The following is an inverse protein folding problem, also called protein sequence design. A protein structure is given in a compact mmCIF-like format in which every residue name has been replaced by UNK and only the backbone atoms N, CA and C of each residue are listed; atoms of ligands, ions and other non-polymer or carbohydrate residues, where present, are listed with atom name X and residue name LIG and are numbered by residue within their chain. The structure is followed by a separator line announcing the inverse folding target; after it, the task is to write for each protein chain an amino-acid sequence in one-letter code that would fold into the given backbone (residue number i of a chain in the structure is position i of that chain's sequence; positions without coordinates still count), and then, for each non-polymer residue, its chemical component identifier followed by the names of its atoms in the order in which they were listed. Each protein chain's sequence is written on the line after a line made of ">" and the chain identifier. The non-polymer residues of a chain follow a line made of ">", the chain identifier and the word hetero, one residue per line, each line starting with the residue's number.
data_IF_384563225698
#
_entry.id   IF_384563225698
#
_cell.length_a   1.000
_cell.length_b   1.000
_cell.length_c   1.000
_cell.angle_alpha   90.00
_cell.angle_beta   90.00
_cell.angle_gamma   90.00
#
_symmetry.space_group_name_H-M   'P 1'
#
loop_
_entity.id
_entity.type
_entity.pdbx_description
1 polymer ?
#
# COMPACT_ATOMS: atom_id res chain seq x y z
N UNK A 1 13.19 -9.40 -0.40
CA UNK A 1 12.79 -8.10 0.15
C UNK A 1 14.24 -7.08 -0.63
N UNK A 2 13.71 -6.19 -1.50
CA UNK A 2 14.66 -5.03 -1.80
C UNK A 2 13.99 -3.91 -0.97
N UNK A 3 15.00 -2.91 -0.59
CA UNK A 3 14.58 -1.44 -0.08
C UNK A 3 15.47 -1.03 -1.08
N UNK A 4 15.04 0.47 -1.86
CA UNK A 4 15.26 1.39 -3.03
C UNK A 4 15.26 2.81 -2.03
N UNK A 5 16.64 3.33 -1.15
CA UNK A 5 16.30 4.49 -0.38
C UNK A 5 16.26 5.56 -1.62
N UNK A 6 15.26 6.67 -1.09
CA UNK A 6 15.34 7.83 -1.73
C UNK A 6 15.37 7.57 -3.56
N UNK A 7 14.32 6.85 -3.92
CA UNK A 7 14.63 6.66 -5.64
C UNK A 7 13.34 7.18 -6.28
N UNK A 8 12.13 7.68 -4.67
CA UNK A 8 11.15 8.82 -5.88
C UNK A 8 11.47 10.11 -5.56
N UNK A 9 11.83 10.93 -6.75
CA UNK A 9 12.32 12.12 -7.09
C UNK A 9 11.67 13.13 -5.93
N UNK A 10 11.71 14.46 -5.49
CA UNK A 10 10.94 14.89 -4.67
C UNK A 10 9.59 15.97 -5.37
N UNK A 11 9.96 16.06 -7.22
CA UNK A 11 8.66 16.58 -7.69
C UNK A 11 7.67 15.65 -7.94
N UNK A 12 8.12 14.04 -7.87
CA UNK A 12 7.01 12.61 -8.10
C UNK A 12 6.71 12.36 -6.85
N UNK A 13 7.11 12.77 -5.35
CA UNK A 13 6.50 13.06 -4.23
C UNK A 13 5.82 14.09 -4.04
N UNK A 14 6.08 15.43 -4.60
CA UNK A 14 4.92 16.41 -4.57
C UNK A 14 4.04 16.23 -5.37
N UNK A 15 4.35 15.52 -6.83
CA UNK A 15 2.86 14.97 -7.68
C UNK A 15 1.75 14.43 -7.09
N UNK A 16 2.60 12.97 -6.42
CA UNK A 16 2.22 11.75 -5.48
C UNK A 16 1.10 12.27 -4.49
N UNK A 17 1.86 13.33 -3.33
CA UNK A 17 0.63 13.90 -2.33
C UNK A 17 -0.43 14.68 -3.04
N UNK A 18 -0.13 15.54 -4.06
CA UNK A 18 -0.67 16.63 -4.43
C UNK A 18 -2.06 15.64 -4.96
N UNK A 19 -1.85 14.78 -5.83
CA UNK A 19 -2.96 14.32 -6.76
C UNK A 19 -3.62 13.04 -5.49
N UNK A 20 -3.05 12.77 -4.48
CA UNK A 20 -4.02 12.09 -2.99
C UNK A 20 -4.53 13.03 -2.31
N UNK A 21 -3.75 14.24 -2.04
CA UNK A 21 -5.53 15.08 -1.57
C UNK A 21 -6.29 15.54 -2.69
N UNK A 22 -6.21 15.65 -3.44
CA UNK A 22 -7.03 15.79 -4.98
C UNK A 22 -8.33 14.53 -4.59
N UNK A 23 -7.44 13.55 -5.09
CA UNK A 23 -8.23 12.39 -5.25
C UNK A 23 -9.22 12.05 -3.68
N UNK A 24 -8.55 12.31 -2.47
CA UNK A 24 -9.40 12.03 -1.41
C UNK A 24 -10.21 12.79 -0.09
N UNK A 25 -10.39 13.98 -1.45
CA UNK A 25 -11.51 14.71 -0.70
C UNK A 25 -13.07 14.67 -1.50
N UNK A 26 -12.77 13.48 -2.54
CA UNK A 26 -14.35 12.96 -3.57
C UNK A 26 -14.88 12.21 -3.02
N UNK A 27 -15.54 11.72 -3.71
CA UNK A 27 -16.33 9.94 -3.82
C UNK A 27 -14.79 8.82 -4.12
N UNK A 28 -15.18 8.05 -3.18
CA UNK A 28 -14.46 6.96 -2.86
C UNK A 28 -12.92 7.45 -2.58
N UNK A 29 -12.56 8.73 -1.61
CA UNK A 29 -11.55 9.11 -1.04
C UNK A 29 -11.38 8.82 0.31
N UNK A 30 -10.91 9.49 1.32
CA UNK A 30 -10.05 8.89 2.32
C UNK A 30 -11.30 8.51 3.51
N UNK A 31 -11.11 7.25 4.14
CA UNK A 31 -11.99 7.18 5.34
C UNK A 31 -11.21 6.39 6.31
N UNK A 32 -11.92 6.09 7.51
CA UNK A 32 -10.83 5.19 8.58
C UNK A 32 -11.96 3.79 8.32
N UNK A 33 -10.87 2.62 7.98
CA UNK A 33 -11.72 1.35 7.68
C UNK A 33 -11.67 0.79 9.35
N UNK A 34 -13.14 -0.03 9.27
CA UNK A 34 -13.78 -0.55 10.23
C UNK A 34 -13.39 -2.07 10.22
N UNK A 35 -12.86 -2.86 11.34
CA UNK A 35 -12.52 -4.09 10.96
C UNK A 35 -14.46 -4.55 11.43
N UNK A 36 -14.22 -6.09 10.88
CA UNK A 36 -15.07 -6.97 11.11
C UNK A 36 -15.93 -6.68 12.80
N UNK A 37 -15.00 -6.74 13.59
CA UNK A 37 -15.11 -6.61 14.83
C UNK A 37 -15.85 -4.86 15.44
N UNK A 38 -15.88 -4.10 14.36
CA UNK A 38 -16.30 -2.89 14.69
C UNK A 38 -15.07 -2.03 15.17
N UNK A 39 -13.39 -2.27 15.43
CA UNK A 39 -12.74 -1.33 15.94
C UNK A 39 -12.18 -1.04 14.33
N UNK A 40 -11.88 0.29 14.82
CA UNK A 40 -11.39 0.96 13.20
C UNK A 40 -9.61 0.99 13.47
N UNK A 41 -9.45 0.90 12.26
CA UNK A 41 -8.01 1.56 11.91
C UNK A 41 -7.24 2.90 12.22
N UNK A 42 -6.11 2.80 13.01
CA UNK A 42 -5.74 4.12 13.38
C UNK A 42 -4.84 4.42 11.79
N UNK A 43 -5.00 4.89 10.99
CA UNK A 43 -4.96 5.44 10.13
C UNK A 43 -6.32 5.79 8.88
N UNK A 44 -6.00 6.45 7.42
CA UNK A 44 -7.01 6.80 6.79
C UNK A 44 -6.68 6.06 5.85
N UNK A 45 -7.55 5.76 4.86
CA UNK A 45 -7.15 4.43 3.73
C UNK A 45 -8.17 5.38 2.22
N UNK A 46 -7.91 5.20 1.42
CA UNK A 46 -8.23 5.04 0.22
C UNK A 46 -8.01 3.32 -0.81
N UNK A 47 -8.59 3.38 -1.44
CA UNK A 47 -8.37 2.66 -2.57
C UNK A 47 -8.83 2.91 -3.99
N UNK A 48 -7.20 2.53 -4.75
CA UNK A 48 -7.99 2.93 -6.22
C UNK A 48 -7.28 1.66 -7.09
N UNK A 49 -7.74 1.28 -8.04
CA UNK A 49 -8.08 0.06 -8.97
C UNK A 49 -9.24 -0.46 -8.51
N UNK A 50 -8.87 -1.62 -7.67
CA UNK A 50 -9.89 -1.94 -6.88
C UNK A 50 -10.03 -1.84 -5.61
N UNK A 51 -11.21 -1.68 -5.03
CA UNK A 51 -11.70 -1.52 -3.14
C UNK A 51 -11.19 -2.82 -2.80
N UNK A 52 -10.55 -2.60 -1.58
CA UNK A 52 -10.26 -3.46 -0.47
C UNK A 52 -11.30 -3.19 0.44
N UNK A 53 -11.94 -4.38 0.91
CA UNK A 53 -13.44 -4.40 1.85
C UNK A 53 -12.29 -5.08 3.02
N UNK A 54 -12.62 -4.09 4.19
CA UNK A 54 -11.54 -5.00 5.59
C UNK A 54 -12.46 -6.06 6.17
N UNK A 55 -13.78 -5.89 5.79
CA UNK A 55 -14.64 -6.72 6.63
C UNK A 55 -14.55 -8.09 5.54
N UNK A 56 -15.16 -7.99 4.71
CA UNK A 56 -14.73 -9.20 3.77
C UNK A 56 -13.87 -9.48 3.64
N UNK A 57 -12.60 -9.23 3.29
CA UNK A 57 -11.45 -9.10 3.21
C UNK A 57 -10.92 -9.45 1.99
N UNK A 58 -11.46 -8.91 0.97
CA UNK A 58 -11.38 -8.76 -0.83
C UNK A 58 -11.54 -7.86 -1.68
N UNK A 59 -11.11 -7.54 -2.70
CA UNK A 59 -10.99 -7.09 -3.91
C UNK A 59 -12.37 -6.76 -4.25
N UNK A 60 -13.12 -5.81 -4.55
CA UNK A 60 -13.86 -5.25 -5.56
C UNK A 60 -13.97 -4.16 -6.10
N UNK A 61 -15.12 -3.93 -7.10
CA UNK A 61 -15.33 -2.12 -7.75
C UNK A 61 -16.22 -1.34 -6.91
N UNK A 62 -16.61 -1.92 -5.75
CA UNK A 62 -17.11 -0.68 -4.66
C UNK A 62 -16.89 -0.53 -3.91
N UNK A 63 -17.27 -0.03 -2.76
CA UNK A 63 -16.80 0.65 -1.36
C UNK A 63 -18.27 0.00 -0.63
N UNK A 64 -18.68 -1.34 -0.04
CA UNK A 64 -19.32 -1.43 0.26
C UNK A 64 -20.12 -0.57 1.37
N UNK A 65 -20.04 0.00 2.18
CA UNK A 65 -20.57 1.43 3.13
C UNK A 65 -21.25 2.58 2.35
N UNK A 66 -20.73 2.94 1.28
CA UNK A 66 -21.34 3.92 1.18
C UNK A 66 -21.30 4.36 -0.45
N UNK A 67 -21.35 2.70 -1.56
CA UNK A 67 -21.54 2.43 -2.54
C UNK A 67 -20.47 3.54 -3.62
N UNK A 68 -19.38 3.88 -3.07
CA UNK A 68 -18.01 4.74 -3.76
C UNK A 68 -17.73 3.77 -4.89
N UNK A 69 -17.59 3.74 -6.18
CA UNK A 69 -16.67 3.17 -7.14
C UNK A 69 -15.20 3.03 -6.95
N UNK A 70 -14.71 2.65 -7.00
CA UNK A 70 -12.73 2.25 -6.85
C UNK A 70 -12.35 3.40 -8.03
N UNK A 71 -11.35 4.37 -7.20
CA UNK A 71 -11.15 5.87 -8.36
C UNK A 71 -9.81 4.80 -9.33
N UNK A 72 -9.43 5.22 -10.19
CA UNK A 72 -8.52 4.62 -11.23
C UNK A 72 -6.86 5.09 -10.74
N UNK A 73 -6.45 3.92 -10.61
CA UNK A 73 -5.12 4.37 -10.30
C UNK A 73 -4.02 5.29 -10.86
N UNK A 74 -3.76 6.31 -10.80
CA UNK A 74 -3.25 7.13 -11.57
C UNK A 74 -2.19 6.85 -12.48
N UNK A 75 -1.69 6.84 -13.80
CA UNK A 75 -1.01 6.38 -14.49
C UNK A 75 0.82 6.80 -13.62
N UNK A 76 1.18 8.22 -12.90
CA UNK A 76 2.12 8.37 -12.99
C UNK A 76 2.65 7.72 -11.30
N UNK A 77 1.38 6.63 -10.65
CA UNK A 77 1.70 5.77 -9.51
C UNK A 77 2.40 4.74 -10.17
N UNK A 78 1.49 4.09 -11.17
CA UNK A 78 1.96 3.08 -12.18
C UNK A 78 3.50 2.38 -12.53
N UNK A 79 4.11 4.03 -13.18
CA UNK A 79 4.67 4.20 -13.89
C UNK A 79 6.37 4.21 -13.00
N UNK A 80 5.70 4.99 -11.58
CA UNK A 80 7.04 5.08 -10.83
C UNK A 80 7.02 2.94 -9.96
N UNK A 81 5.94 2.74 -9.62
CA UNK A 81 6.15 1.36 -8.89
C UNK A 81 6.88 0.79 -10.30
N UNK A 82 6.35 0.58 -11.79
CA UNK A 82 6.97 -0.31 -12.44
C UNK A 82 8.39 -0.19 -12.34
N UNK A 83 8.48 1.38 -12.63
CA UNK A 83 10.13 1.71 -12.53
C UNK A 83 11.17 1.22 -11.50
N UNK A 84 10.77 1.08 -9.67
CA UNK A 84 11.20 0.46 -8.94
C UNK A 84 11.22 -0.70 -9.18
N UNK A 85 10.35 -1.53 -9.96
CA UNK A 85 9.94 -3.22 -10.07
C UNK A 85 11.13 -3.93 -10.98
N UNK A 86 11.25 -2.98 -11.66
CA UNK A 86 12.32 -2.98 -13.11
C UNK A 86 13.84 -3.25 -12.13
N UNK A 87 13.97 -2.20 -11.15
CA UNK A 87 15.40 -1.86 -10.50
C UNK A 87 15.39 -2.80 -9.96
N UNK A 88 14.71 -3.77 -9.00
CA UNK A 88 14.42 -4.93 -8.13
C UNK A 88 14.45 -6.39 -9.26
N UNK A 89 15.67 -6.56 -9.57
CA UNK A 89 15.97 -7.88 -10.59
C UNK A 89 15.34 -9.20 -9.99
N UNK A 90 15.43 -9.32 -8.68
CA UNK A 90 14.85 -10.59 -8.51
C UNK A 90 13.21 -10.42 -8.03
N UNK A 91 12.18 -9.69 -8.45
CA UNK A 91 10.90 -9.83 -8.74
C UNK A 91 10.14 -9.84 -9.80
N UNK A 92 9.04 -10.75 -10.11
CA UNK A 92 8.13 -10.63 -11.09
C UNK A 92 8.05 -9.17 -11.74
N UNK A 93 7.78 -9.41 -12.84
CA UNK A 93 7.20 -7.68 -13.64
C UNK A 93 5.94 -7.26 -12.99
N UNK A 94 5.04 -6.66 -12.39
CA UNK A 94 3.89 -6.17 -12.29
C UNK A 94 3.25 -5.34 -13.09
N UNK A 95 2.07 -5.05 -13.35
CA UNK A 95 1.04 -4.19 -13.62
C UNK A 95 0.00 -3.80 -12.70
N UNK A 96 -0.08 -2.68 -11.76
CA UNK A 96 -0.56 -2.70 -10.76
C UNK A 96 -2.06 -2.82 -11.03
N UNK A 97 -3.35 -3.03 -10.80
CA UNK A 97 -4.76 -3.03 -10.97
C UNK A 97 -5.19 -2.88 -9.02
N UNK A 98 -4.43 -2.68 -7.67
CA UNK A 98 -4.79 -2.36 -6.91
C UNK A 98 -3.59 -1.78 -6.49
N UNK A 99 -4.05 -0.39 -5.63
CA UNK A 99 -3.55 0.55 -5.04
C UNK A 99 -3.62 0.95 -3.72
N UNK A 100 -3.14 0.84 -2.88
CA UNK A 100 -3.95 0.95 -1.36
C UNK A 100 -3.34 2.28 -0.90
N UNK A 101 -3.93 3.66 -0.69
CA UNK A 101 -3.55 4.53 -0.08
C UNK A 101 -3.57 5.39 1.63
N UNK A 102 -2.64 4.77 2.25
CA UNK A 102 -2.79 4.50 3.60
C UNK A 102 -1.63 6.17 3.97
N UNK A 103 -2.36 6.82 4.79
CA UNK A 103 -2.55 8.27 5.30
C UNK A 103 -2.47 8.17 6.88
N UNK A 104 -1.17 8.24 7.85
CA UNK A 104 -0.85 8.35 8.94
C UNK A 104 -0.46 9.30 9.79
N UNK A 105 -1.23 10.08 11.05
CA UNK A 105 -1.12 10.73 11.78
C UNK A 105 -0.27 11.06 12.58
N UNK A 106 0.76 11.75 13.19
CA UNK A 106 1.42 11.22 13.96
C UNK A 106 1.61 10.12 15.19
N UNK A 107 0.11 9.90 14.80
CA UNK A 107 -0.11 8.55 16.21
C UNK A 107 -0.53 7.31 15.49
N UNK A 108 -0.05 7.53 14.15
CA UNK A 108 -0.96 6.62 13.29
C UNK A 108 0.31 5.18 13.28
N UNK A 109 -0.69 4.00 13.45
CA UNK A 109 -0.49 2.67 13.60
C UNK A 109 -1.09 1.80 12.96
N UNK A 110 -0.23 0.50 12.42
CA UNK A 110 -0.73 -0.35 11.63
C UNK A 110 -0.33 -1.77 12.19
N UNK A 111 -0.56 -3.06 12.88
CA UNK A 111 -0.10 -4.02 13.52
C UNK A 111 0.55 -4.89 12.06
N UNK A 112 1.26 -5.70 13.07
CA UNK A 112 1.40 -6.80 11.92
C UNK A 112 0.44 -7.59 11.14
N UNK A 113 0.41 -7.70 9.93
CA UNK A 113 -0.44 -8.61 8.95
C UNK A 113 -0.16 -8.94 8.25
N UNK A 114 -0.46 -10.05 7.34
CA UNK A 114 0.14 -10.36 5.78
C UNK A 114 -0.95 -10.23 4.40
N UNK A 115 -0.70 -9.26 3.82
CA UNK A 115 -1.21 -8.99 2.50
C UNK A 115 -1.55 -10.46 1.98
N UNK A 116 -3.03 -11.17 2.03
CA UNK A 116 -2.82 -12.18 1.20
C UNK A 116 -4.26 -12.15 0.83
N UNK A 117 -5.07 -11.17 0.67
CA UNK A 117 -6.59 -11.12 -0.39
C UNK A 117 -6.40 -10.93 -1.54
N UNK A 118 -5.12 -10.76 -2.29
CA UNK A 118 -5.20 -11.32 -3.49
C UNK A 118 -5.80 -12.16 -4.02
N UNK A 119 -5.64 -12.79 -5.46
CA UNK A 119 -6.11 -14.11 -5.67
C UNK A 119 -5.19 -14.77 -5.97
N UNK A 120 -5.23 -15.96 -5.58
CA UNK A 120 -4.48 -17.28 -5.14
C UNK A 120 -3.07 -17.29 -6.39
N UNK A 121 -3.65 -17.13 -8.10
CA UNK A 121 -2.73 -16.72 -9.09
C UNK A 121 -1.36 -15.66 -8.75
N UNK A 122 -1.71 -15.22 -8.05
CA UNK A 122 -0.80 -13.68 -7.59
C UNK A 122 0.32 -13.70 -6.87
N UNK A 123 -0.31 -14.97 -5.47
CA UNK A 123 0.23 -14.95 -4.07
C UNK A 123 0.81 -16.31 -4.50
N UNK A 124 0.40 -17.03 -5.91
CA UNK A 124 1.63 -18.53 -6.05
C UNK A 124 2.40 -18.31 -7.24
N UNK A 125 2.73 -16.96 -8.28
CA UNK A 125 3.71 -16.06 -8.95
C UNK A 125 3.94 -15.61 -7.66
N UNK A 126 4.28 -15.16 -6.65
CA UNK A 126 4.83 -14.47 -5.89
C UNK A 126 5.01 -13.05 -6.66
N UNK A 127 3.81 -12.32 -7.14
CA UNK A 127 3.79 -10.70 -7.51
C UNK A 127 4.05 -9.96 -6.38
N UNK A 128 4.78 -9.47 -6.80
CA UNK A 128 5.59 -8.36 -5.40
C UNK A 128 4.31 -7.22 -5.06
N UNK A 129 4.92 -7.22 -3.85
CA UNK A 129 4.15 -5.83 -3.63
C UNK A 129 5.01 -4.77 -3.10
N UNK A 130 4.52 -3.90 -3.43
CA UNK A 130 5.40 -2.25 -3.55
C UNK A 130 4.91 -1.12 -2.90
N UNK A 131 5.46 -0.87 -1.57
CA UNK A 131 5.27 0.16 -1.35
C UNK A 131 5.92 1.14 -1.04
N UNK A 132 5.43 2.74 -1.37
CA UNK A 132 6.10 4.10 -1.26
C UNK A 132 6.01 4.83 -0.36
N UNK A 133 6.75 5.53 0.36
CA UNK A 133 6.97 6.45 1.65
C UNK A 133 7.39 7.27 1.33
N UNK A 134 6.44 7.99 1.54
CA UNK A 134 6.54 10.34 1.27
C UNK A 134 5.79 10.77 2.59
N UNK A 135 6.82 11.38 3.16
CA UNK A 135 6.47 11.89 4.27
C UNK A 135 7.27 11.56 5.93
N UNK A 136 6.92 11.60 6.79
CA UNK A 136 7.16 11.20 8.26
C UNK A 136 8.12 10.33 8.16
N UNK A 137 9.28 9.41 8.74
CA UNK A 137 9.94 8.49 9.12
C UNK A 137 9.04 7.49 9.59
N UNK A 138 8.58 6.23 8.86
CA UNK A 138 7.80 4.86 9.78
C UNK A 138 8.87 4.27 9.88
N UNK A 139 8.67 3.25 11.49
CA UNK A 139 9.32 2.40 11.65
C UNK A 139 8.77 0.66 10.93
N UNK A 140 8.80 0.49 10.01
CA UNK A 140 8.21 -0.93 9.09
C UNK A 140 8.82 -2.59 10.10
N UNK A 141 8.09 -2.86 10.24
CA UNK A 141 7.76 -3.90 11.20
C UNK A 141 8.05 -5.75 9.97
N UNK A 142 8.56 -6.55 9.48
CA UNK A 142 8.65 -7.41 8.84
C UNK A 142 9.19 -8.70 9.45
N UNK A 143 8.61 -9.96 9.40
CA UNK A 143 8.56 -11.20 9.61
C UNK A 143 8.24 -12.56 9.40
N UNK A 144 8.78 -13.92 9.47
CA UNK A 144 7.78 -14.82 9.08
C UNK A 144 6.86 -15.05 10.01
N UNK A 145 6.76 -14.73 11.51
CA UNK A 145 5.50 -14.59 12.66
C UNK A 145 5.00 -13.72 12.93
N UNK A 146 3.89 -13.90 13.65
CA UNK A 146 2.88 -12.68 14.26
C UNK A 146 3.69 -12.09 15.77
N UNK A 147 4.89 -12.13 15.86
CA UNK A 147 5.89 -12.28 16.26
C UNK A 147 6.57 -10.83 16.93
N UNK A 148 6.13 -9.43 17.83
CA UNK A 148 6.81 -8.54 17.41
C UNK A 148 8.32 -8.84 17.96
N UNK A 149 8.69 -9.40 19.02
CA UNK A 149 9.57 -9.39 19.41
C UNK A 149 11.04 -10.43 18.45
N UNK A 150 9.93 -11.05 17.72
CA UNK A 150 10.84 -11.48 16.54
C UNK A 150 11.18 -10.87 15.13
N UNK A 151 10.23 -9.85 14.93
CA UNK A 151 10.31 -8.99 13.78
C UNK A 151 11.89 -8.29 13.46
N UNK A 152 12.03 -7.87 12.19
CA UNK A 152 13.20 -7.23 12.06
C UNK A 152 12.47 -5.85 11.85
N UNK A 153 12.96 -4.60 11.83
CA UNK A 153 13.02 -3.55 12.08
C UNK A 153 13.43 -2.46 11.13
N UNK A 154 12.73 -1.51 10.24
CA UNK A 154 13.58 -0.45 9.36
C UNK A 154 13.05 0.51 9.57
N UNK A 155 14.11 1.69 8.85
CA UNK A 155 13.17 2.68 9.02
C UNK A 155 12.78 3.12 7.18
N UNK A 156 11.22 3.43 7.32
CA UNK A 156 11.09 3.81 5.73
C UNK A 156 11.55 5.61 5.63
N UNK A 157 11.69 5.99 4.69
CA UNK A 157 12.22 7.66 4.95
C UNK A 157 11.02 8.49 3.67
N UNK A 158 11.12 9.09 3.27
CA UNK A 158 10.29 9.59 2.08
C UNK A 158 11.21 9.61 1.30
N UNK A 159 10.43 9.03 0.06
CA UNK A 159 10.87 8.83 -1.16
C UNK A 159 11.64 7.29 -1.38
N UNK A 160 11.43 6.45 -0.21
CA UNK A 160 11.90 4.76 0.16
C UNK A 160 10.72 4.61 -0.30
N UNK A 161 11.16 3.22 -1.36
CA UNK A 161 10.62 1.98 -2.36
C UNK A 161 10.87 0.83 -2.22
N UNK A 162 10.10 0.50 -0.99
CA UNK A 162 10.13 -1.18 -0.45
C UNK A 162 9.45 -2.07 -1.51
N UNK A 163 9.67 -3.56 -1.84
CA UNK A 163 9.61 -4.54 -2.02
C UNK A 163 9.54 -5.56 -1.73
N UNK A 164 8.40 -6.16 -1.94
CA UNK A 164 8.16 -7.66 -0.94
C UNK A 164 7.50 -8.53 -2.26
N UNK A 165 8.46 -9.41 -2.42
CA UNK A 165 7.66 -10.64 -3.70
C UNK A 165 8.24 -12.06 -3.44
N UNK A 166 8.18 -12.72 -3.97
CA UNK A 166 8.51 -14.34 -3.97
C UNK A 166 8.69 -15.00 -2.77
N UNK A 167 9.50 -15.19 -1.96
CA UNK A 167 9.88 -15.97 -1.04
C UNK A 167 9.62 -15.38 0.79
N UNK A 168 9.43 -13.55 0.32
CA UNK A 168 9.56 -12.88 1.31
C UNK A 168 8.25 -12.33 1.75
#
# INVERSE_FOLDING_TARGET
>A
MVLLKGSVKPEDQIGMVSMCRQLGKGPGGFYRPSLKNGAKLNLWMMSLGKNWDPTARSYGPTRPFDGAQALTIPDAFKMIAQTANSTASESPQINPDICIVNYYTNSGKLGLHQDKDESESSLTKGLPFISISIGDTAEFMFGDTRDKDQATKINLESGDVLILGGES
#
